data_IF_350916685802
#
_entry.id   IF_350916685802
#
_cell.length_a   1.000
_cell.length_b   1.000
_cell.length_c   1.000
_cell.angle_alpha   90.00
_cell.angle_beta   90.00
_cell.angle_gamma   90.00
#
_symmetry.space_group_name_H-M   'P 1'
#
loop_
_entity.id
_entity.type
_entity.pdbx_description
1 polymer ?
#
# COMPACT_ATOMS: atom_id res chain seq x y z
N UNK A 1 21.45 17.45 -11.56
CA UNK A 1 22.12 16.01 -12.72
C UNK A 1 21.00 15.98 -13.53
N UNK A 2 21.25 17.16 -15.17
CA UNK A 2 19.86 16.98 -16.01
C UNK A 2 19.66 15.79 -16.67
N UNK A 3 19.05 15.08 -16.64
CA UNK A 3 18.66 13.60 -17.30
C UNK A 3 18.16 14.04 -18.82
N UNK A 4 19.27 13.97 -20.13
CA UNK A 4 18.48 14.35 -21.48
C UNK A 4 17.46 13.63 -21.97
N UNK A 5 16.45 14.38 -22.14
CA UNK A 5 15.51 14.41 -23.01
C UNK A 5 16.05 14.01 -24.59
N UNK A 6 15.77 12.75 -24.69
CA UNK A 6 15.89 12.23 -26.02
C UNK A 6 14.77 12.45 -26.71
N UNK A 7 14.94 12.82 -27.96
CA UNK A 7 13.97 12.91 -29.32
C UNK A 7 14.30 12.26 -30.58
N UNK A 8 13.66 11.13 -31.07
CA UNK A 8 14.28 9.67 -31.95
C UNK A 8 13.55 10.83 -33.26
N UNK A 9 12.83 12.08 -32.75
CA UNK A 9 11.97 12.87 -33.79
C UNK A 9 12.69 14.49 -33.92
N UNK A 10 13.20 14.93 -34.92
CA UNK A 10 13.15 16.56 -34.72
C UNK A 10 11.53 17.41 -34.61
N UNK A 11 11.36 17.61 -34.23
CA UNK A 11 10.20 18.84 -33.75
C UNK A 11 9.84 19.88 -35.14
N UNK A 12 9.22 19.54 -35.95
CA UNK A 12 8.66 20.22 -36.79
C UNK A 12 8.34 21.73 -36.51
N UNK A 13 8.82 22.85 -37.21
CA UNK A 13 8.75 24.40 -36.88
C UNK A 13 7.42 24.48 -37.45
N UNK A 14 6.69 25.54 -36.12
CA UNK A 14 5.51 26.12 -36.37
C UNK A 14 5.45 26.93 -37.73
N UNK A 15 4.54 26.73 -38.98
CA UNK A 15 4.96 27.04 -40.17
C UNK A 15 3.50 28.51 -40.31
N UNK A 16 3.68 29.57 -40.43
CA UNK A 16 2.50 30.66 -40.51
C UNK A 16 2.40 30.89 -42.77
N UNK A 17 1.58 30.10 -42.89
CA UNK A 17 1.24 30.60 -44.27
C UNK A 17 0.08 30.42 -44.97
N UNK A 18 -0.29 31.23 -45.50
CA UNK A 18 -2.03 30.97 -46.40
C UNK A 18 -3.22 31.31 -45.50
N UNK A 19 -2.77 32.27 -44.35
CA UNK A 19 -3.50 32.31 -43.30
C UNK A 19 -4.27 31.19 -42.59
N UNK A 20 -3.18 30.17 -42.28
CA UNK A 20 -2.93 28.63 -41.64
C UNK A 20 -2.03 28.76 -41.19
N UNK A 21 -1.99 28.11 -39.75
CA UNK A 21 -0.37 28.06 -39.04
C UNK A 21 -0.56 26.44 -38.87
N UNK A 22 0.41 25.68 -40.02
CA UNK A 22 0.77 24.45 -40.18
C UNK A 22 1.80 23.99 -39.45
N UNK A 23 1.68 22.80 -38.80
CA UNK A 23 2.56 22.07 -37.97
C UNK A 23 2.48 22.60 -36.56
N UNK A 24 0.88 22.90 -36.14
CA UNK A 24 0.35 22.93 -34.42
C UNK A 24 0.64 21.52 -33.91
N UNK A 25 0.96 21.09 -32.76
CA UNK A 25 1.64 20.15 -32.02
C UNK A 25 -0.42 19.54 -31.87
N UNK A 26 -1.05 18.64 -32.45
CA UNK A 26 -2.38 18.50 -31.58
C UNK A 26 -2.26 17.46 -30.85
N UNK A 27 -1.36 15.99 -30.63
CA UNK A 27 -1.12 15.71 -29.94
C UNK A 27 0.38 14.77 -29.53
N UNK A 28 0.49 14.87 -28.36
CA UNK A 28 2.16 13.91 -27.66
C UNK A 28 2.09 12.87 -26.67
N UNK A 29 2.85 11.89 -27.28
CA UNK A 29 2.58 10.67 -26.29
C UNK A 29 4.21 10.76 -25.70
N UNK A 30 4.70 10.76 -24.82
CA UNK A 30 5.56 10.89 -24.03
C UNK A 30 5.82 9.70 -22.65
N UNK A 31 6.66 8.93 -23.62
CA UNK A 31 7.12 7.92 -22.43
C UNK A 31 8.31 7.71 -21.52
N UNK A 32 8.15 8.12 -20.03
CA UNK A 32 9.17 7.91 -19.22
C UNK A 32 9.29 6.83 -18.58
N UNK A 33 10.68 6.83 -18.83
CA UNK A 33 11.30 5.25 -18.45
C UNK A 33 12.01 5.42 -16.96
N UNK A 34 11.53 5.02 -15.61
CA UNK A 34 12.52 5.59 -14.17
C UNK A 34 13.24 4.15 -13.51
N UNK A 35 14.39 4.46 -13.34
CA UNK A 35 15.28 3.13 -12.43
C UNK A 35 14.62 3.85 -11.41
N UNK A 36 13.69 3.32 -10.09
CA UNK A 36 13.37 3.57 -8.69
C UNK A 36 12.42 4.94 -9.03
N UNK A 37 13.53 6.15 -8.52
CA UNK A 37 13.11 7.09 -8.16
C UNK A 37 13.69 8.35 -9.00
N UNK A 38 14.88 7.92 -10.26
CA UNK A 38 15.33 8.35 -10.85
C UNK A 38 15.09 7.93 -12.24
N UNK A 39 14.64 9.43 -12.87
CA UNK A 39 14.18 9.25 -14.22
C UNK A 39 15.78 8.85 -15.59
N UNK A 40 14.85 7.24 -15.71
CA UNK A 40 16.56 6.55 -16.26
C UNK A 40 16.63 7.78 -18.04
N UNK A 41 15.39 7.57 -18.39
CA UNK A 41 14.84 7.70 -20.22
C UNK A 41 13.37 9.07 -20.23
N UNK A 42 13.66 9.41 -21.17
CA UNK A 42 12.29 9.99 -21.36
C UNK A 42 12.17 10.64 -22.95
N UNK A 43 10.76 9.92 -23.44
CA UNK A 43 11.35 9.76 -25.01
C UNK A 43 9.50 10.30 -25.09
N UNK A 44 9.81 10.96 -26.33
CA UNK A 44 9.01 11.80 -27.42
C UNK A 44 8.59 10.10 -28.22
N UNK A 45 7.47 9.22 -27.86
CA UNK A 45 6.87 8.19 -28.55
C UNK A 45 6.66 8.17 -29.82
N UNK A 46 5.48 8.99 -29.72
CA UNK A 46 4.77 9.91 -31.00
C UNK A 46 4.20 11.55 -30.79
N UNK A 47 4.07 12.20 -31.40
CA UNK A 47 4.32 13.75 -32.27
C UNK A 47 3.11 13.43 -33.53
N UNK A 48 1.32 14.25 -32.90
CA UNK A 48 0.52 14.64 -34.23
C UNK A 48 0.38 16.27 -34.51
N UNK A 49 0.92 16.09 -35.61
CA UNK A 49 0.77 17.60 -35.92
C UNK A 49 -0.57 17.66 -36.66
N UNK A 50 -1.20 18.75 -37.21
CA UNK A 50 -2.50 19.46 -37.62
C UNK A 50 -2.05 21.04 -37.78
N UNK A 51 -3.07 21.37 -38.36
CA UNK A 51 -3.27 22.84 -39.12
C UNK A 51 -4.31 23.70 -38.48
N UNK A 52 -3.87 24.65 -37.79
CA UNK A 52 -4.91 25.45 -37.47
C UNK A 52 -5.60 26.63 -38.30
N UNK A 53 -6.53 26.71 -38.39
CA UNK A 53 -7.41 27.99 -39.46
C UNK A 53 -8.00 29.10 -38.62
N UNK A 54 -8.36 29.66 -38.87
CA UNK A 54 -9.71 30.90 -38.71
C UNK A 54 -10.94 30.03 -38.14
N UNK A 55 -11.27 28.76 -39.11
CA UNK A 55 -12.38 28.14 -39.05
C UNK A 55 -12.02 26.77 -37.34
N UNK A 56 -11.49 26.02 -37.26
CA UNK A 56 -10.89 25.39 -36.55
C UNK A 56 -10.55 26.02 -34.79
N UNK A 57 -9.89 27.65 -34.56
CA UNK A 57 -9.24 27.48 -33.37
C UNK A 57 -9.84 27.55 -32.27
N UNK A 58 -10.93 27.87 -32.62
CA UNK A 58 -12.29 27.72 -31.44
C UNK A 58 -12.12 26.16 -30.19
N UNK A 59 -12.16 24.81 -31.49
CA UNK A 59 -11.99 23.54 -30.88
C UNK A 59 -10.79 23.18 -31.03
N UNK A 60 -10.14 23.48 -31.61
CA UNK A 60 -8.41 22.66 -31.38
C UNK A 60 -8.03 22.60 -29.95
N UNK A 61 -7.74 21.02 -29.79
CA UNK A 61 -7.36 20.97 -28.37
C UNK A 61 -5.82 20.24 -28.80
N UNK A 62 -5.12 20.07 -27.80
CA UNK A 62 -3.96 19.35 -27.22
C UNK A 62 -3.95 18.30 -26.56
N UNK A 63 -3.56 17.19 -26.85
CA UNK A 63 -3.47 16.21 -25.44
C UNK A 63 -1.91 15.85 -25.75
N UNK A 64 -1.97 15.67 -24.25
CA UNK A 64 -0.63 15.49 -23.51
C UNK A 64 -1.27 14.15 -22.83
N UNK A 65 -0.39 13.17 -23.32
CA UNK A 65 -0.51 11.57 -22.58
C UNK A 65 0.88 11.48 -22.42
N UNK A 66 1.34 10.95 -21.37
CA UNK A 66 2.46 10.75 -20.32
C UNK A 66 2.50 9.22 -19.71
N UNK A 67 3.33 8.58 -20.29
CA UNK A 67 3.20 7.08 -19.41
C UNK A 67 4.63 7.10 -19.03
N UNK A 68 4.41 6.77 -17.93
CA UNK A 68 5.36 6.29 -16.98
C UNK A 68 5.88 4.32 -17.04
N UNK A 69 7.29 4.19 -17.25
CA UNK A 69 7.40 2.37 -17.51
C UNK A 69 8.44 2.62 -16.35
N UNK A 70 8.41 1.49 -15.18
CA UNK A 70 9.43 0.74 -14.65
C UNK A 70 10.82 0.04 -15.13
N UNK A 71 11.72 0.73 -15.36
CA UNK A 71 13.27 -0.01 -15.62
C UNK A 71 13.23 -1.66 -15.17
N UNK A 72 13.07 -1.49 -13.66
CA UNK A 72 12.53 -3.08 -13.62
C UNK A 72 11.95 -3.49 -13.57
N UNK A 73 12.34 -4.95 -14.81
CA UNK A 73 11.94 -5.74 -15.25
C UNK A 73 11.48 -6.51 -13.51
N UNK A 74 10.40 -6.94 -13.33
CA UNK A 74 10.01 -7.22 -12.16
C UNK A 74 10.88 -9.03 -12.42
N UNK A 75 11.58 -9.29 -11.84
CA UNK A 75 12.55 -10.10 -11.39
C UNK A 75 11.21 -11.21 -10.79
N UNK A 76 9.92 -11.05 -11.17
CA UNK A 76 8.94 -12.52 -11.17
C UNK A 76 10.49 -13.72 -10.78
N UNK A 77 11.12 -13.62 -9.91
CA UNK A 77 11.61 -14.70 -8.83
C UNK A 77 10.22 -15.36 -8.30
N UNK A 78 9.75 -15.99 -8.71
CA UNK A 78 8.72 -17.13 -8.16
C UNK A 78 8.45 -16.92 -6.52
N UNK A 79 8.31 -15.63 -6.11
CA UNK A 79 7.97 -15.44 -4.60
C UNK A 79 6.80 -16.24 -4.30
N UNK A 80 6.98 -17.06 -3.77
CA UNK A 80 5.54 -18.30 -3.44
C UNK A 80 4.52 -17.80 -2.92
N UNK A 81 2.99 -18.10 -2.92
CA UNK A 81 1.79 -17.66 -2.81
C UNK A 81 1.85 -17.12 -1.34
N UNK A 82 1.41 -15.93 -1.23
CA UNK A 82 0.67 -15.61 0.00
C UNK A 82 -0.35 -16.47 0.99
N UNK A 83 -0.41 -16.02 2.11
CA UNK A 83 -2.03 -16.36 2.65
C UNK A 83 -3.86 -15.96 2.01
N UNK A 84 -4.22 -17.64 2.12
CA UNK A 84 -5.79 -17.34 1.58
C UNK A 84 -6.40 -17.22 2.81
N UNK A 85 -7.61 -16.30 2.74
CA UNK A 85 -8.78 -16.94 3.94
C UNK A 85 -8.66 -18.31 4.00
N UNK A 86 -8.69 -18.96 5.40
CA UNK A 86 -8.84 -20.36 5.93
C UNK A 86 -7.58 -21.36 5.46
N UNK A 87 -6.60 -20.58 5.36
CA UNK A 87 -5.34 -21.15 5.10
C UNK A 87 -4.32 -21.89 7.03
N UNK A 88 -4.33 -22.62 6.90
CA UNK A 88 -3.66 -23.15 8.53
C UNK A 88 -2.28 -22.03 8.53
N UNK A 89 -2.52 -21.59 9.52
CA UNK A 89 -0.80 -21.07 9.99
C UNK A 89 0.03 -21.94 11.10
N UNK A 90 1.41 -21.88 10.75
CA UNK A 90 2.41 -22.95 10.96
C UNK A 90 3.41 -21.82 12.14
N UNK A 91 3.41 -22.31 13.48
CA UNK A 91 4.38 -21.98 14.26
C UNK A 91 5.69 -22.24 14.58
N UNK A 92 6.54 -21.44 15.36
CA UNK A 92 8.01 -22.30 15.91
C UNK A 92 7.98 -21.67 17.17
N UNK A 93 8.94 -22.65 17.81
CA UNK A 93 9.38 -22.46 19.27
C UNK A 93 10.77 -21.91 19.05
N UNK A 94 12.04 -22.33 18.34
CA UNK A 94 13.37 -22.20 17.67
C UNK A 94 12.93 -21.49 16.06
N UNK A 95 14.03 -20.41 15.89
CA UNK A 95 14.39 -19.83 14.69
C UNK A 95 14.07 -21.31 13.79
N UNK A 96 14.70 -22.39 13.89
CA UNK A 96 15.31 -23.98 13.41
C UNK A 96 14.57 -25.01 13.96
N UNK A 97 13.40 -24.50 14.51
CA UNK A 97 12.38 -25.85 14.79
C UNK A 97 11.40 -26.23 14.00
N UNK A 98 11.39 -26.91 13.86
CA UNK A 98 10.16 -27.53 12.81
C UNK A 98 8.91 -26.72 13.40
N UNK A 99 7.97 -26.64 12.04
CA UNK A 99 6.60 -25.66 12.36
C UNK A 99 5.66 -26.72 12.86
N UNK A 100 5.40 -26.12 13.98
CA UNK A 100 3.92 -26.92 14.21
C UNK A 100 2.73 -25.92 14.23
N UNK A 101 1.03 -26.80 13.95
CA UNK A 101 0.30 -26.59 13.08
C UNK A 101 -0.24 -25.10 14.20
N UNK A 102 -0.21 -24.18 14.46
CA UNK A 102 -0.84 -23.12 15.49
C UNK A 102 -2.32 -22.90 15.86
N UNK A 103 -2.23 -23.35 17.13
CA UNK A 103 -3.75 -23.38 17.50
C UNK A 103 -3.78 -23.01 18.66
N UNK A 104 -4.93 -22.69 19.21
CA UNK A 104 -5.88 -22.49 20.51
C UNK A 104 -6.27 -23.86 21.20
N UNK A 105 -6.22 -23.80 22.64
CA UNK A 105 -7.12 -25.11 23.14
C UNK A 105 -8.52 -25.30 23.19
N UNK A 106 -8.91 -26.74 23.03
CA UNK A 106 -10.28 -26.83 22.39
C UNK A 106 -10.85 -26.31 23.51
N UNK A 107 -12.29 -26.20 23.24
CA UNK A 107 -13.26 -25.82 24.13
C UNK A 107 -13.82 -26.83 25.29
N UNK A 108 -13.56 -26.62 26.53
CA UNK A 108 -13.76 -28.10 27.52
C UNK A 108 -12.97 -27.77 28.69
N UNK A 109 -11.94 -28.50 29.43
CA UNK A 109 -11.03 -28.49 30.44
C UNK A 109 -9.71 -28.21 29.85
N UNK A 110 -9.18 -27.50 30.12
CA UNK A 110 -7.71 -27.27 29.96
C UNK A 110 -6.79 -27.88 30.09
N UNK A 111 -5.84 -28.57 29.49
CA UNK A 111 -5.02 -29.43 29.21
C UNK A 111 -4.95 -30.61 28.62
N UNK A 112 -6.09 -30.63 28.23
CA UNK A 112 -6.35 -31.84 26.53
C UNK A 112 -5.08 -31.72 26.11
N UNK A 113 -4.68 -32.27 25.28
CA UNK A 113 -3.83 -32.16 23.93
C UNK A 113 -4.30 -31.93 22.88
N UNK A 114 -5.51 -31.69 22.87
CA UNK A 114 -6.22 -31.54 21.71
C UNK A 114 -6.57 -29.75 21.50
N UNK A 115 -5.61 -29.37 20.43
CA UNK A 115 -5.87 -27.75 19.75
C UNK A 115 -6.65 -27.59 18.87
N UNK A 116 -7.60 -26.66 18.91
CA UNK A 116 -8.02 -26.08 17.10
C UNK A 116 -7.69 -24.92 16.36
N UNK A 117 -6.90 -25.74 15.30
CA UNK A 117 -6.33 -24.88 14.30
C UNK A 117 -6.45 -23.23 14.18
N UNK A 118 -5.64 -22.36 13.77
CA UNK A 118 -5.70 -21.22 13.90
C UNK A 118 -5.86 -20.93 12.38
N UNK A 119 -6.92 -19.83 11.74
CA UNK A 119 -6.96 -20.00 10.17
C UNK A 119 -6.77 -18.74 9.90
N UNK A 120 -6.40 -18.64 9.01
CA UNK A 120 -5.77 -17.50 8.45
C UNK A 120 -7.05 -15.72 7.93
N UNK A 121 -7.47 -15.01 8.16
CA UNK A 121 -8.75 -14.16 8.15
C UNK A 121 -9.61 -14.73 8.89
N UNK A 122 -9.96 -15.84 9.81
CA UNK A 122 -10.78 -16.36 10.52
C UNK A 122 -10.77 -16.24 12.01
N UNK A 123 -11.03 -14.92 12.35
CA UNK A 123 -11.69 -14.88 13.75
C UNK A 123 -12.33 -15.70 14.54
N UNK A 124 -11.38 -16.06 15.49
CA UNK A 124 -12.06 -17.16 16.36
C UNK A 124 -11.73 -16.92 17.74
N UNK A 125 -12.90 -17.37 18.57
CA UNK A 125 -12.66 -17.67 19.73
C UNK A 125 -12.94 -18.95 20.67
N UNK A 126 -11.89 -19.31 21.75
CA UNK A 126 -11.79 -20.70 22.33
C UNK A 126 -12.08 -20.28 23.75
N UNK A 127 -12.54 -21.02 24.52
CA UNK A 127 -12.74 -21.35 26.11
C UNK A 127 -12.63 -22.33 27.00
N UNK A 128 -11.81 -22.34 27.74
CA UNK A 128 -10.83 -23.52 28.57
C UNK A 128 -11.27 -23.36 30.12
N UNK A 129 -11.73 -24.22 30.92
CA UNK A 129 -12.10 -24.27 32.34
C UNK A 129 -10.83 -25.00 33.15
N UNK A 130 -9.77 -24.33 34.14
CA UNK A 130 -9.52 -24.93 35.15
C UNK A 130 -10.07 -25.25 36.17
N UNK A 131 -10.05 -26.59 36.80
CA UNK A 131 -10.47 -27.25 38.21
C UNK A 131 -9.33 -27.57 39.14
N UNK A 132 -8.92 -26.55 40.04
CA UNK A 132 -7.89 -26.77 41.23
C UNK A 132 -8.42 -26.31 42.09
N UNK A 133 -8.01 -26.99 43.59
CA UNK A 133 -8.11 -26.29 44.41
C UNK A 133 -7.29 -25.21 45.32
N UNK A 134 -5.97 -25.08 44.34
CA UNK A 134 -4.74 -24.45 45.26
C UNK A 134 -4.67 -23.59 44.29
N UNK A 135 -4.53 -22.29 44.44
CA UNK A 135 -3.92 -21.36 43.25
C UNK A 135 -2.57 -21.60 42.75
N UNK A 136 -1.48 -22.04 43.64
CA UNK A 136 -0.35 -22.69 43.04
C UNK A 136 -0.95 -23.58 41.85
N UNK A 137 -1.36 -24.50 41.71
CA UNK A 137 -1.78 -25.50 40.64
C UNK A 137 -2.42 -24.58 39.71
N UNK A 138 -3.72 -24.10 39.68
CA UNK A 138 -4.20 -23.14 38.47
C UNK A 138 -2.90 -22.20 38.11
N UNK A 139 -2.29 -21.81 38.86
CA UNK A 139 -1.01 -21.09 37.92
C UNK A 139 -0.14 -21.65 37.26
N UNK A 140 0.23 -22.65 37.83
CA UNK A 140 0.96 -23.68 36.81
C UNK A 140 0.29 -24.29 35.80
N UNK A 141 -0.69 -24.76 35.41
CA UNK A 141 -1.87 -24.93 34.54
C UNK A 141 -1.97 -23.74 33.51
N UNK A 142 -1.99 -22.76 33.76
CA UNK A 142 -1.66 -21.12 32.94
C UNK A 142 -0.34 -21.44 32.46
N UNK A 143 0.35 -21.68 33.37
CA UNK A 143 2.07 -21.40 32.61
C UNK A 143 2.10 -22.31 31.76
N UNK A 144 1.54 -24.07 31.93
CA UNK A 144 1.81 -24.68 30.84
C UNK A 144 0.98 -24.59 29.32
N UNK A 145 -0.15 -23.92 29.65
CA UNK A 145 -0.54 -23.52 28.92
C UNK A 145 -0.12 -22.34 27.46
N UNK A 146 0.20 -21.44 28.22
CA UNK A 146 1.07 -20.53 27.53
C UNK A 146 2.33 -20.78 26.82
N UNK A 147 2.80 -21.68 27.63
CA UNK A 147 4.13 -22.36 27.37
C UNK A 147 3.97 -23.32 26.13
N UNK A 148 2.85 -24.42 26.10
CA UNK A 148 2.33 -24.69 24.98
C UNK A 148 1.83 -24.15 23.70
N UNK A 149 1.21 -23.11 23.80
CA UNK A 149 0.36 -22.09 22.82
C UNK A 149 0.94 -21.31 22.24
N UNK A 150 1.51 -20.34 23.06
CA UNK A 150 2.21 -19.20 22.94
C UNK A 150 3.84 -19.30 21.53
N UNK A 151 3.93 -19.30 20.67
CA UNK A 151 4.93 -19.39 20.04
C UNK A 151 6.12 -18.29 20.23
N UNK A 152 7.15 -18.40 19.61
CA UNK A 152 8.09 -17.26 19.30
C UNK A 152 8.22 -16.86 18.30
N UNK A 153 7.66 -17.81 17.16
CA UNK A 153 7.92 -17.13 15.79
C UNK A 153 6.83 -17.92 15.04
N UNK A 154 5.77 -17.22 14.12
CA UNK A 154 4.92 -17.51 13.08
C UNK A 154 5.22 -17.28 11.44
N UNK A 155 4.97 -18.13 10.83
CA UNK A 155 5.32 -18.00 9.44
C UNK A 155 4.78 -17.14 8.81
N UNK A 156 5.80 -16.65 8.12
CA UNK A 156 5.04 -15.27 7.25
C UNK A 156 4.36 -15.58 6.23
N UNK A 157 5.06 -16.96 5.66
CA UNK A 157 3.96 -17.16 4.42
C UNK A 157 3.67 -18.93 4.55
N UNK A 158 2.61 -18.99 3.73
CA UNK A 158 2.52 -20.61 3.82
C UNK A 158 3.21 -22.12 3.27
N UNK A 159 3.49 -22.73 4.10
CA UNK A 159 4.90 -23.44 4.11
C UNK A 159 4.93 -24.32 2.25
N UNK A 160 4.33 -23.91 1.72
CA UNK A 160 4.73 -24.37 0.23
C UNK A 160 5.40 -23.40 -1.05
N UNK A 161 6.00 -22.44 0.16
CA UNK A 161 6.87 -21.72 -0.74
C UNK A 161 8.28 -21.07 0.05
N UNK A 162 9.26 -20.77 -1.01
CA UNK A 162 10.52 -20.89 -0.70
C UNK A 162 11.19 -20.36 0.36
N UNK A 163 12.25 -20.98 0.58
CA UNK A 163 12.56 -21.14 2.25
C UNK A 163 13.77 -19.71 2.12
N UNK A 164 13.57 -18.42 2.11
CA UNK A 164 14.18 -16.82 2.27
C UNK A 164 13.27 -16.06 2.49
N UNK A 165 11.88 -16.59 3.81
CA UNK A 165 11.30 -15.40 4.13
C UNK A 165 11.25 -14.91 5.92
N UNK A 166 12.14 -14.25 6.14
CA UNK A 166 12.25 -14.63 7.56
C UNK A 166 11.09 -14.42 8.38
N UNK A 167 10.67 -15.35 9.25
CA UNK A 167 9.59 -15.98 10.36
C UNK A 167 8.94 -14.31 10.90
N UNK A 168 7.41 -13.92 11.26
CA UNK A 168 7.12 -12.70 11.83
C UNK A 168 6.92 -13.17 13.36
N UNK A 169 7.71 -12.73 13.90
CA UNK A 169 8.12 -12.15 15.41
C UNK A 169 7.00 -12.21 16.23
N UNK A 170 6.95 -13.12 16.90
CA UNK A 170 5.73 -13.12 17.84
C UNK A 170 6.44 -11.62 19.93
N UNK A 171 5.43 -10.97 19.60
CA UNK A 171 5.72 -9.85 20.49
C UNK A 171 4.45 -9.99 21.84
N UNK A 172 5.01 -10.35 22.72
CA UNK A 172 4.76 -10.60 24.10
C UNK A 172 4.08 -9.56 25.05
N UNK A 173 2.97 -9.16 25.43
CA UNK A 173 2.21 -7.84 25.94
C UNK A 173 2.87 -8.14 27.50
N UNK A 174 2.86 -7.62 28.18
CA UNK A 174 2.86 -7.51 29.70
C UNK A 174 1.23 -7.88 30.46
N UNK A 175 1.53 -8.83 31.32
CA UNK A 175 -0.16 -8.95 32.05
C UNK A 175 -0.38 -7.98 32.67
N UNK A 176 -1.48 -7.43 32.93
CA UNK A 176 -1.72 -6.50 33.77
C UNK A 176 -1.88 -6.49 35.33
N UNK A 177 -1.06 -5.77 36.13
CA UNK A 177 -1.21 -6.21 37.22
C UNK A 177 -2.91 -6.36 38.14
N UNK A 178 -2.55 -7.30 38.98
CA UNK A 178 -3.91 -7.19 39.96
C UNK A 178 -3.68 -7.02 41.16
N UNK A 179 -4.32 -5.45 41.58
CA UNK A 179 -4.28 -5.12 42.88
C UNK A 179 -4.94 -6.11 43.80
N UNK A 180 -4.18 -5.90 44.68
CA UNK A 180 -4.53 -6.93 46.31
C UNK A 180 -5.26 -7.94 46.14
N UNK A 181 -4.76 -8.92 45.44
CA UNK A 181 -5.33 -10.46 46.12
C UNK A 181 -5.26 -10.60 47.57
N UNK A 182 -6.57 -10.13 48.14
CA UNK A 182 -6.76 -10.96 49.63
C UNK A 182 -6.35 -12.36 49.46
N UNK A 183 -6.16 -12.96 50.63
CA UNK A 183 -5.76 -14.32 50.60
C UNK A 183 -6.70 -15.76 50.18
N UNK A 184 -7.74 -14.91 49.41
CA UNK A 184 -8.92 -15.57 48.93
C UNK A 184 -9.17 -15.72 47.63
N UNK A 185 -8.06 -15.15 46.90
CA UNK A 185 -8.28 -15.25 45.62
C UNK A 185 -6.83 -15.22 45.12
N UNK A 186 -6.71 -16.15 44.17
CA UNK A 186 -5.37 -16.28 43.33
C UNK A 186 -5.42 -15.36 41.50
N UNK A 187 -4.43 -14.71 41.29
CA UNK A 187 -4.31 -13.93 40.54
C UNK A 187 -3.91 -14.93 39.34
N UNK A 188 -4.53 -14.99 38.28
CA UNK A 188 -4.66 -15.85 36.90
C UNK A 188 -4.74 -14.64 35.99
N UNK A 189 -4.13 -15.40 34.92
CA UNK A 189 -4.12 -15.23 33.07
C UNK A 189 -5.91 -15.61 32.76
N UNK A 190 -6.36 -15.03 32.81
CA UNK A 190 -7.60 -15.24 32.50
C UNK A 190 -8.13 -15.52 31.00
N UNK A 191 -7.80 -14.11 29.85
CA UNK A 191 -7.70 -13.79 29.00
C UNK A 191 -6.23 -13.92 27.95
N UNK A 192 -6.48 -14.04 27.09
CA UNK A 192 -5.35 -14.21 25.63
C UNK A 192 -6.02 -13.50 24.85
N UNK A 193 -5.65 -12.42 23.84
CA UNK A 193 -5.90 -11.65 23.01
C UNK A 193 -4.59 -11.89 21.90
N UNK A 194 -5.04 -12.92 20.81
CA UNK A 194 -3.98 -13.19 19.76
C UNK A 194 -3.92 -11.98 18.64
N UNK A 195 -3.39 -11.38 18.52
CA UNK A 195 -3.45 -10.09 17.55
C UNK A 195 -2.55 -9.98 16.70
N UNK A 196 -2.65 -10.90 14.76
CA UNK A 196 -2.38 -11.39 14.22
C UNK A 196 -2.60 -10.16 13.39
N UNK A 197 -1.11 -9.67 12.87
CA UNK A 197 -0.96 -8.63 12.09
C UNK A 197 -0.20 -9.27 10.28
N UNK A 198 -0.86 -8.39 9.72
CA UNK A 198 -0.81 -9.36 8.50
C UNK A 198 -0.95 -7.83 6.96
N UNK A 199 -0.06 -7.99 6.00
CA UNK A 199 0.48 -6.87 4.80
C UNK A 199 0.21 -6.99 3.38
N UNK A 200 -0.39 -6.70 2.90
CA UNK A 200 -0.13 -7.04 1.31
C UNK A 200 1.46 -6.81 1.21
N UNK A 201 1.98 -7.33 0.49
CA UNK A 201 3.53 -7.38 0.13
C UNK A 201 3.36 -7.77 -1.72
N UNK A 202 3.84 -6.69 -2.30
CA UNK A 202 3.94 -6.85 -3.68
C UNK A 202 3.48 -5.42 -4.61
N UNK A 203 2.67 -5.26 -5.87
CA UNK A 203 1.93 -4.43 -6.73
C UNK A 203 0.99 -4.23 -5.76
N UNK A 204 0.33 -3.16 -6.52
CA UNK A 204 -1.26 -2.71 -5.89
C UNK A 204 -2.22 -3.93 -6.46
N UNK A 205 -1.87 -4.03 -8.15
CA UNK A 205 -2.46 -5.06 -8.56
C UNK A 205 -2.40 -6.77 -8.90
N UNK A 206 -1.08 -6.83 -7.98
CA UNK A 206 -0.32 -8.27 -7.74
C UNK A 206 -0.04 -8.62 -6.56
N UNK A 207 -0.44 -8.39 -5.27
CA UNK A 207 -0.20 -8.19 -3.78
C UNK A 207 -0.34 -9.83 -3.54
N UNK A 208 0.39 -10.43 -2.74
CA UNK A 208 0.30 -11.50 -1.41
C UNK A 208 -0.11 -11.29 -0.27
N UNK A 209 -1.00 -11.88 0.40
CA UNK A 209 -0.87 -11.47 2.10
C UNK A 209 0.10 -12.34 2.61
N UNK A 210 1.32 -11.83 3.67
CA UNK A 210 2.02 -12.38 5.00
C UNK A 210 1.84 -12.01 6.08
N UNK A 211 1.93 -12.48 6.60
CA UNK A 211 2.12 -12.07 8.41
C UNK A 211 2.90 -11.64 8.79
N UNK A 212 3.08 -10.08 9.24
CA UNK A 212 3.92 -9.25 9.51
C UNK A 212 4.77 -9.89 11.21
N UNK A 213 3.65 -9.65 11.98
CA UNK A 213 3.75 -9.97 13.48
C UNK A 213 3.13 -10.46 14.07
N UNK A 214 2.96 -10.88 15.28
CA UNK A 214 2.11 -11.17 15.83
C UNK A 214 2.16 -11.10 17.44
N UNK A 215 0.72 -10.25 18.40
CA UNK A 215 0.68 -9.81 19.50
C UNK A 215 0.36 -10.60 20.25
N UNK A 216 0.46 -11.17 21.50
CA UNK A 216 -0.19 -11.23 22.67
C UNK A 216 -0.37 -10.75 23.68
N UNK A 217 -1.17 -10.36 23.90
CA UNK A 217 -2.31 -9.67 25.16
C UNK A 217 -2.55 -10.25 26.24
N UNK A 218 -2.37 -9.96 27.68
CA UNK A 218 -2.59 -11.17 28.49
C UNK A 218 -3.38 -10.34 29.90
N UNK A 219 -4.54 -10.65 29.85
CA UNK A 219 -5.03 -9.53 30.85
C UNK A 219 -5.24 -10.87 31.79
N UNK A 220 -4.61 -10.38 33.36
CA UNK A 220 -4.78 -10.72 35.06
C UNK A 220 -6.36 -10.36 35.18
N UNK A 221 -6.34 -11.61 36.15
CA UNK A 221 -8.10 -11.38 37.02
C UNK A 221 -7.80 -11.94 38.03
N UNK A 222 -8.58 -11.58 39.22
CA UNK A 222 -8.38 -11.86 40.49
C UNK A 222 -9.46 -13.27 40.83
N UNK A 223 -9.18 -14.70 40.50
CA UNK A 223 -10.13 -15.44 40.83
C UNK A 223 -10.13 -16.71 41.97
N UNK A 224 -11.34 -16.28 42.64
CA UNK A 224 -11.74 -17.15 43.90
C UNK A 224 -11.19 -18.43 44.09
N UNK A 225 -10.32 -18.51 44.85
CA UNK A 225 -10.01 -19.92 44.98
C UNK A 225 -11.04 -21.57 45.02
N UNK A 226 -12.16 -21.56 45.57
CA UNK A 226 -13.00 -22.14 45.56
C UNK A 226 -13.84 -22.41 44.29
N UNK A 227 -13.46 -21.59 43.06
CA UNK A 227 -14.44 -21.64 41.99
C UNK A 227 -13.42 -22.00 40.53
N UNK A 228 -14.37 -22.46 39.53
CA UNK A 228 -13.86 -22.40 38.18
C UNK A 228 -13.41 -21.89 37.70
N UNK A 229 -11.91 -21.46 37.38
CA UNK A 229 -11.17 -20.11 36.42
C UNK A 229 -11.46 -20.79 34.62
N UNK A 230 -12.20 -19.91 34.35
CA UNK A 230 -12.17 -19.76 32.91
C UNK A 230 -11.00 -19.12 32.24
N UNK A 231 -10.42 -19.55 31.46
CA UNK A 231 -9.93 -19.36 30.42
C UNK A 231 -10.14 -18.87 28.84
N UNK A 232 -10.34 -17.32 28.30
CA UNK A 232 -10.26 -17.18 27.06
C UNK A 232 -9.25 -17.29 26.12
N UNK A 233 -9.18 -17.72 25.30
CA UNK A 233 -8.67 -16.98 23.97
C UNK A 233 -9.60 -16.45 22.77
N UNK A 234 -8.45 -15.12 21.92
CA UNK A 234 -8.98 -14.79 20.91
C UNK A 234 -8.37 -14.64 19.79
N UNK A 235 -8.38 -14.44 18.81
CA UNK A 235 -7.90 -14.63 17.70
C UNK A 235 -8.28 -13.45 16.97
N UNK A 236 -7.87 -12.38 16.21
CA UNK A 236 -8.35 -11.28 15.44
C UNK A 236 -6.94 -10.78 15.14
N UNK A 237 -7.24 -10.57 13.58
CA UNK A 237 -6.66 -10.62 12.34
C UNK A 237 -6.53 -8.26 12.05
N UNK A 238 -5.64 -8.05 11.66
CA UNK A 238 -5.06 -6.61 11.38
C UNK A 238 -4.10 -6.62 10.20
N UNK A 239 -4.89 -5.60 9.30
CA UNK A 239 -4.27 -4.98 8.42
C UNK A 239 -3.22 -3.73 8.49
N UNK A 240 -1.71 -4.43 8.29
CA UNK A 240 -0.82 -3.30 8.67
C UNK A 240 -0.29 -2.92 7.29
N UNK A 241 -0.68 -3.36 6.27
CA UNK A 241 -0.30 -2.11 5.06
C UNK A 241 0.13 -1.18 4.99
N UNK A 242 1.07 -0.61 5.03
CA UNK A 242 1.16 0.77 4.83
C UNK A 242 0.54 1.30 3.39
N UNK A 243 0.02 2.46 4.02
CA UNK A 243 -0.91 3.69 2.86
C UNK A 243 -0.19 3.58 1.65
N UNK A 244 -0.13 3.57 0.28
CA UNK A 244 0.07 3.33 -1.08
C UNK A 244 0.72 4.91 -0.94
N UNK A 245 2.20 5.27 -0.69
CA UNK A 245 2.44 6.69 -0.91
C UNK A 245 2.48 6.99 -2.19
N UNK A 246 1.62 7.92 -2.65
CA UNK A 246 1.52 8.38 -3.65
C UNK A 246 2.94 8.64 -4.51
N UNK A 247 3.64 8.63 -5.35
CA UNK A 247 5.42 8.18 -5.44
C UNK A 247 5.31 9.89 -6.47
N UNK A 248 3.78 10.48 -6.75
CA UNK A 248 3.76 11.47 -6.97
C UNK A 248 3.21 12.30 -6.11
N UNK A 249 4.52 13.75 -5.52
CA UNK A 249 3.98 14.62 -4.63
C UNK A 249 3.30 15.73 -5.08
N UNK A 250 3.36 15.71 -6.25
CA UNK A 250 2.09 16.48 -7.60
C UNK A 250 2.23 16.21 -8.58
N UNK A 251 1.07 16.47 -9.32
CA UNK A 251 2.04 16.16 -11.21
C UNK A 251 2.89 17.87 -11.28
N UNK A 252 3.72 17.00 -12.00
CA UNK A 252 4.56 18.13 -12.61
C UNK A 252 4.26 19.40 -12.32
N UNK A 253 4.88 20.51 -12.16
CA UNK A 253 4.25 21.88 -12.85
C UNK A 253 4.55 22.12 -13.96
N UNK A 254 3.52 22.05 -15.00
CA UNK A 254 4.21 22.89 -16.48
C UNK A 254 3.67 24.01 -16.45
N UNK A 255 5.00 24.58 -16.14
CA UNK A 255 4.88 26.19 -16.54
C UNK A 255 4.48 26.38 -18.05
N UNK A 256 3.28 26.83 -18.43
CA UNK A 256 2.93 27.17 -19.68
C UNK A 256 3.00 28.27 -20.48
N UNK A 257 4.04 29.62 -19.50
CA UNK A 257 4.13 30.76 -19.97
C UNK A 257 4.61 30.72 -21.35
N UNK A 258 4.35 31.23 -22.45
CA UNK A 258 4.96 31.99 -23.13
C UNK A 258 6.57 32.22 -22.74
N UNK A 259 7.53 32.01 -23.61
CA UNK A 259 8.66 33.23 -23.70
C UNK A 259 7.94 34.57 -23.68
N UNK A 260 8.90 35.63 -23.20
CA UNK A 260 8.43 37.22 -22.80
C UNK A 260 8.62 37.45 -24.20
N UNK A 261 8.92 36.69 -25.40
CA UNK A 261 9.41 37.14 -26.40
C UNK A 261 8.11 36.64 -27.46
N UNK A 262 7.09 36.15 -27.49
CA UNK A 262 5.98 35.48 -28.16
C UNK A 262 4.82 36.82 -28.28
N UNK A 263 5.61 37.78 -29.40
CA UNK A 263 4.57 38.91 -29.67
C UNK A 263 4.14 38.39 -31.16
N UNK A 264 2.67 38.25 -31.46
CA UNK A 264 2.24 37.82 -32.80
C UNK A 264 1.67 39.70 -33.36
N UNK A 265 2.37 40.65 -33.83
CA UNK A 265 1.89 41.21 -35.18
C UNK A 265 0.64 40.61 -35.87
N UNK A 266 -0.74 40.66 -35.89
CA UNK A 266 -1.78 40.17 -36.70
C UNK A 266 -2.05 41.53 -36.82
N UNK A 267 -1.21 42.30 -37.91
CA UNK A 267 -1.57 43.00 -38.87
C UNK A 267 -2.59 42.84 -40.11
N UNK A 268 -3.56 42.44 -39.80
CA UNK A 268 -4.69 42.52 -40.83
C UNK A 268 -4.16 43.47 -41.59
N UNK A 269 -3.87 43.47 -42.85
CA UNK A 269 -4.09 44.59 -44.02
C UNK A 269 -4.81 44.62 -44.61
N UNK A 270 -6.06 45.01 -44.14
CA UNK A 270 -7.17 44.84 -44.99
C UNK A 270 -6.72 46.03 -46.75
N UNK A 271 -6.73 45.18 -47.35
CA UNK A 271 -6.99 45.86 -48.77
C UNK A 271 -8.07 46.66 -48.68
N UNK A 272 -8.15 47.74 -48.77
CA UNK A 272 -9.39 48.77 -49.46
C UNK A 272 -8.89 49.87 -49.69
N UNK A 273 -9.25 50.11 -51.10
CA UNK A 273 -8.60 51.13 -51.95
C UNK A 273 -8.99 52.68 -51.25
N UNK A 274 -8.28 53.64 -50.93
CA UNK A 274 -8.41 54.58 -50.90
C UNK A 274 -9.78 55.89 -50.54
N UNK A 275 -10.04 56.14 -49.63
CA UNK A 275 -9.88 57.61 -49.67
C UNK A 275 -10.22 58.09 -48.33
N UNK A 276 -9.25 59.54 -47.70
CA UNK A 276 -9.45 60.35 -46.88
C UNK A 276 -9.69 60.12 -45.70
N UNK A 277 -8.54 60.60 -44.73
CA UNK A 277 -8.45 61.21 -43.16
C UNK A 277 -9.30 60.97 -41.68
N UNK A 278 -8.17 60.23 -41.00
CA UNK A 278 -7.90 60.97 -39.86
C UNK A 278 -9.59 60.58 -38.88
N UNK A 279 -8.63 59.01 -38.06
CA UNK A 279 -9.44 59.03 -36.60
C UNK A 279 -8.98 57.14 -36.63
N UNK A 280 -7.90 56.90 -36.27
CA UNK A 280 -7.41 55.61 -35.65
C UNK A 280 -7.60 55.56 -34.21
N UNK A 281 -8.98 55.43 -34.02
CA UNK A 281 -9.21 53.98 -32.43
C UNK A 281 -8.12 52.88 -32.63
N UNK A 282 -7.59 52.40 -31.71
CA UNK A 282 -7.04 50.79 -31.56
C UNK A 282 -8.11 50.41 -30.50
N UNK A 283 -8.71 49.61 -30.77
CA UNK A 283 -9.17 49.09 -30.00
C UNK A 283 -8.54 47.33 -29.44
N UNK A 284 -7.84 47.49 -28.69
CA UNK A 284 -7.14 46.07 -28.15
C UNK A 284 -8.31 45.27 -27.60
N UNK A 285 -8.48 43.96 -28.32
CA UNK A 285 -9.42 42.78 -27.47
C UNK A 285 -8.18 42.04 -27.05
N UNK A 286 -7.77 41.87 -25.41
CA UNK A 286 -6.71 41.09 -24.58
C UNK A 286 -8.46 40.11 -24.63
N UNK A 287 -7.80 38.67 -25.23
CA UNK A 287 -8.39 37.60 -24.63
C UNK A 287 -7.43 36.63 -24.14
N UNK A 288 -7.86 37.04 -22.52
CA UNK A 288 -7.20 36.54 -21.32
C UNK A 288 -8.45 35.26 -21.10
N UNK A 289 -8.03 33.85 -20.92
CA UNK A 289 -9.01 32.81 -20.45
C UNK A 289 -8.74 32.02 -19.37
N UNK A 290 -9.24 32.46 -18.59
CA UNK A 290 -9.07 31.53 -16.76
C UNK A 290 -8.52 29.95 -17.68
#
# INVERSE_FOLDING_TARGET
>A
METPFRTNTSLLAVLWSNSQCQNVIEEVLVEITLNETLVKEAVLSNIRYSTLTAQNYADFKQRFTINFKDSSEPSEEDKGRGYQSGDEIYAMKGEADTPFLFSMPKTGLCGTESGVPIKFLVNSNSMCTIRASQCREMQQTVRQLIDKFVPNWIQSVPTESVTNETNALVIRGNGTEVENPSGMFCPLTTELLIIIHYAKKGKEQNYRLVITSAKFAMNNHAVPMNSTAILRFSVVFKDSTPLIASRFVALPHIDLRLPNDFFYPFLERSAASAVTSIASSISVYLLLRN
#
